data_IF_844203864568
#
_entry.id   IF_844203864568
#
_cell.length_a   1.000
_cell.length_b   1.000
_cell.length_c   1.000
_cell.angle_alpha   90.00
_cell.angle_beta   90.00
_cell.angle_gamma   90.00
#
_symmetry.space_group_name_H-M   'P 1'
#
loop_
_entity.id
_entity.type
_entity.pdbx_description
1 polymer ?
#
# COMPACT_ATOMS: atom_id res chain seq x y z
N UNK A 1 72.57 30.80 -0.96
CA UNK A 1 71.12 31.29 -1.84
C UNK A 1 70.39 30.59 -2.30
N UNK A 2 69.28 30.65 -2.92
CA UNK A 2 68.13 29.80 -3.39
C UNK A 2 66.86 29.31 -2.63
N UNK A 3 66.40 30.23 -2.13
CA UNK A 3 64.61 29.21 -1.74
C UNK A 3 64.06 28.92 -2.95
N UNK A 4 63.56 27.98 -2.96
CA UNK A 4 62.59 27.54 -3.77
C UNK A 4 61.26 26.71 -3.38
N UNK A 5 59.80 27.00 -3.69
CA UNK A 5 58.66 27.19 -3.12
C UNK A 5 58.54 25.51 -3.00
N UNK A 6 58.49 25.16 -1.78
CA UNK A 6 57.28 24.04 -1.41
C UNK A 6 56.15 24.21 -2.19
N UNK A 7 55.21 23.89 -3.00
CA UNK A 7 53.62 23.96 -3.67
C UNK A 7 53.57 22.80 -2.43
N UNK A 8 51.99 22.92 -1.77
CA UNK A 8 51.53 22.44 -0.84
C UNK A 8 50.49 21.07 -2.15
N UNK A 9 50.85 19.86 -1.79
CA UNK A 9 50.02 18.41 -2.24
C UNK A 9 48.33 19.35 -2.10
N UNK A 10 48.11 20.19 -1.64
CA UNK A 10 46.47 20.15 -1.35
C UNK A 10 46.05 20.95 -2.82
N UNK A 11 46.62 21.48 -3.22
CA UNK A 11 46.03 22.23 -4.41
C UNK A 11 45.66 21.40 -5.78
N UNK A 12 46.20 20.67 -5.44
CA UNK A 12 45.73 19.96 -6.98
C UNK A 12 44.90 18.68 -6.66
N UNK A 13 44.25 18.22 -5.69
CA UNK A 13 43.40 17.36 -5.46
C UNK A 13 41.93 18.43 -5.52
N UNK A 14 42.17 19.90 -5.52
CA UNK A 14 40.92 20.41 -5.55
C UNK A 14 40.39 21.14 -6.51
N UNK A 15 41.55 20.84 -7.69
CA UNK A 15 41.49 21.47 -9.05
C UNK A 15 40.08 20.10 -10.01
N UNK A 16 40.76 18.75 -9.26
CA UNK A 16 39.92 17.71 -9.95
C UNK A 16 38.61 17.75 -9.39
N UNK A 17 38.08 17.61 -8.23
CA UNK A 17 37.08 17.70 -7.35
C UNK A 17 35.99 18.81 -7.97
N UNK A 18 36.67 19.78 -8.39
CA UNK A 18 35.88 20.60 -8.61
C UNK A 18 35.29 20.97 -10.39
N UNK A 19 36.42 20.19 -11.15
CA UNK A 19 36.01 20.25 -12.57
C UNK A 19 34.78 18.75 -12.69
N UNK A 20 34.67 18.14 -11.73
CA UNK A 20 33.83 16.90 -12.07
C UNK A 20 32.20 17.30 -11.16
N UNK A 21 32.59 18.07 -10.48
CA UNK A 21 31.05 18.39 -10.17
C UNK A 21 30.37 20.06 -11.06
N UNK A 22 31.39 20.57 -11.72
CA UNK A 22 30.52 21.38 -12.85
C UNK A 22 30.26 20.47 -13.66
N UNK A 23 30.56 19.45 -14.18
CA UNK A 23 29.93 19.18 -15.29
C UNK A 23 28.73 17.78 -15.51
N UNK A 24 28.33 17.52 -14.34
CA UNK A 24 27.16 17.36 -13.70
C UNK A 24 25.72 17.71 -13.37
N UNK A 25 25.92 19.35 -13.23
CA UNK A 25 24.55 20.04 -13.01
C UNK A 25 24.13 20.25 -14.77
N UNK A 26 23.87 20.18 -15.80
CA UNK A 26 22.96 19.76 -17.00
C UNK A 26 21.94 18.72 -16.46
N UNK A 27 21.14 19.24 -16.10
CA UNK A 27 19.71 18.80 -15.50
C UNK A 27 19.14 18.50 -17.11
N UNK A 28 18.68 17.09 -17.04
CA UNK A 28 18.02 16.96 -18.71
C UNK A 28 17.07 16.77 -18.42
N UNK A 29 15.96 18.55 -18.99
CA UNK A 29 14.53 18.58 -19.57
C UNK A 29 14.04 18.00 -20.61
N UNK A 30 13.59 16.22 -20.31
CA UNK A 30 13.13 15.66 -21.36
C UNK A 30 11.30 16.42 -21.93
N UNK A 31 11.22 16.90 -23.05
CA UNK A 31 9.78 17.41 -23.19
C UNK A 31 9.48 16.07 -24.33
N UNK A 32 8.15 15.24 -23.89
CA UNK A 32 7.81 14.37 -24.37
C UNK A 32 6.89 14.62 -24.94
N UNK A 33 6.82 14.97 -26.46
CA UNK A 33 5.61 15.67 -27.58
C UNK A 33 5.09 14.30 -27.55
N UNK A 34 3.49 14.11 -26.60
CA UNK A 34 2.57 13.48 -27.40
C UNK A 34 1.67 13.54 -28.10
N UNK A 35 1.88 13.11 -29.45
CA UNK A 35 0.92 12.89 -30.67
C UNK A 35 -0.45 12.04 -30.45
N UNK A 36 -1.60 12.54 -29.96
CA UNK A 36 -2.29 12.06 -29.41
C UNK A 36 -3.64 12.23 -31.49
N UNK A 37 -3.53 10.98 -31.91
CA UNK A 37 -4.12 11.43 -33.08
C UNK A 37 -5.17 11.06 -32.81
N UNK A 38 -6.45 12.05 -32.72
CA UNK A 38 -7.85 12.12 -32.65
C UNK A 38 -8.53 13.90 -32.19
N UNK A 39 -8.57 14.14 -33.02
CA UNK A 39 -8.99 15.46 -33.09
C UNK A 39 -10.60 15.87 -33.38
N UNK A 40 -10.99 16.23 -31.87
CA UNK A 40 -12.04 17.40 -31.83
C UNK A 40 -12.10 17.76 -30.63
N UNK A 41 -11.94 19.38 -30.74
CA UNK A 41 -11.83 20.36 -29.96
C UNK A 41 -11.03 20.30 -28.33
N UNK A 42 -10.20 20.00 -28.66
CA UNK A 42 -9.13 20.07 -27.23
C UNK A 42 -8.89 21.21 -26.99
N UNK A 43 -9.44 22.10 -26.16
CA UNK A 43 -9.07 22.95 -25.60
C UNK A 43 -7.23 22.35 -24.93
N UNK A 44 -6.11 23.01 -25.52
CA UNK A 44 -4.59 22.36 -25.71
C UNK A 44 -4.78 22.48 -23.94
N UNK A 45 -4.52 22.04 -23.29
CA UNK A 45 -4.10 22.12 -21.73
C UNK A 45 -3.20 21.52 -22.13
N UNK A 46 -1.79 22.30 -21.31
CA UNK A 46 -0.45 21.74 -21.03
C UNK A 46 -0.01 21.61 -20.01
N UNK A 47 0.60 20.58 -19.62
CA UNK A 47 1.38 19.62 -18.44
C UNK A 47 2.45 20.23 -18.50
N UNK A 48 2.62 20.73 -17.20
CA UNK A 48 3.94 20.86 -17.14
C UNK A 48 4.36 20.10 -15.99
N UNK A 49 5.50 19.45 -15.86
CA UNK A 49 6.26 18.31 -14.79
C UNK A 49 7.60 19.07 -14.44
N UNK A 50 7.66 19.33 -13.37
CA UNK A 50 8.72 20.00 -12.96
C UNK A 50 10.00 18.49 -11.97
N UNK A 51 10.97 18.07 -12.35
CA UNK A 51 11.47 17.09 -12.27
C UNK A 51 12.58 17.23 -11.08
N UNK A 52 13.10 18.79 -10.61
CA UNK A 52 13.98 19.30 -10.05
C UNK A 52 14.34 18.82 -8.96
N UNK A 53 13.29 18.92 -8.27
CA UNK A 53 13.13 18.47 -6.86
C UNK A 53 11.89 17.18 -6.46
N UNK A 54 12.02 16.21 -5.48
CA UNK A 54 11.28 15.81 -5.17
C UNK A 54 10.30 16.53 -3.92
N UNK A 55 9.08 16.05 -4.15
CA UNK A 55 7.97 17.24 -3.63
C UNK A 55 8.59 16.42 -1.70
N UNK A 56 8.09 15.15 -1.89
CA UNK A 56 8.00 14.22 -1.09
C UNK A 56 8.58 12.50 -1.15
N UNK A 57 8.47 11.84 -0.09
CA UNK A 57 8.43 10.53 -0.84
C UNK A 57 7.46 9.84 -0.34
N UNK A 58 7.51 8.70 -1.02
CA UNK A 58 6.35 7.65 -0.74
C UNK A 58 6.77 6.60 0.25
N UNK A 59 5.86 5.92 1.69
CA UNK A 59 6.43 4.58 2.30
C UNK A 59 6.44 3.67 0.80
N UNK A 60 7.57 2.84 1.50
CA UNK A 60 7.70 1.32 0.66
C UNK A 60 7.13 0.70 0.17
N UNK A 61 5.82 0.84 1.32
CA UNK A 61 4.58 -0.29 1.10
C UNK A 61 3.33 0.90 0.97
N UNK A 62 3.66 2.13 -0.07
CA UNK A 62 2.46 2.65 -0.38
C UNK A 62 1.07 2.16 -0.69
N UNK A 63 1.11 1.39 -1.86
CA UNK A 63 0.21 0.52 -2.20
C UNK A 63 -0.74 -0.66 -1.22
N UNK A 64 -1.65 0.00 -0.90
CA UNK A 64 -2.49 -0.95 0.33
C UNK A 64 -3.64 -1.71 -0.13
N UNK A 65 -3.70 -2.30 0.61
CA UNK A 65 -5.23 -2.89 0.78
C UNK A 65 -6.35 -3.38 1.80
N UNK A 66 -7.08 -3.34 1.97
CA UNK A 66 -8.51 -3.99 2.93
C UNK A 66 -8.76 -5.41 2.74
N UNK A 67 -8.83 -6.39 4.15
CA UNK A 67 -10.08 -7.36 4.02
C UNK A 67 -11.00 -6.88 5.17
N UNK A 68 -12.00 -6.99 4.53
CA UNK A 68 -13.05 -6.65 5.71
C UNK A 68 -13.38 -7.71 6.28
N UNK A 69 -14.43 -7.25 7.56
CA UNK A 69 -15.08 -7.93 8.28
C UNK A 69 -16.63 -8.17 8.03
N UNK A 70 -17.49 -8.02 6.83
CA UNK A 70 -18.46 -8.16 6.87
C UNK A 70 -19.14 -9.70 6.59
N UNK A 71 -20.14 -10.21 7.07
CA UNK A 71 -20.36 -11.73 6.80
C UNK A 71 -21.20 -11.75 5.11
N UNK A 72 -21.46 -12.87 4.73
CA UNK A 72 -22.07 -13.44 3.81
C UNK A 72 -23.80 -12.21 3.50
N UNK A 73 -24.38 -12.73 4.59
CA UNK A 73 -25.67 -11.65 5.15
C UNK A 73 -25.89 -10.59 4.93
N UNK A 74 -24.50 -9.90 5.00
CA UNK A 74 -24.75 -8.42 4.53
C UNK A 74 -24.98 -8.19 3.26
N UNK A 75 -26.05 -7.75 2.86
CA UNK A 75 -26.73 -7.31 1.79
C UNK A 75 -27.66 -5.87 1.55
N UNK A 76 -27.16 -5.00 1.05
CA UNK A 76 -27.40 -3.18 1.08
C UNK A 76 -27.85 -3.54 -0.31
N UNK A 77 -28.61 -2.46 -0.77
CA UNK A 77 -29.59 -1.94 -1.79
C UNK A 77 -30.10 -3.01 -2.68
N UNK A 78 -30.47 -4.29 -1.90
CA UNK A 78 -31.17 -5.78 -2.94
C UNK A 78 -30.27 -6.40 -3.30
N UNK A 79 -28.43 -6.31 -2.87
CA UNK A 79 -27.37 -7.09 -3.43
C UNK A 79 -26.15 -7.10 -2.48
N UNK A 80 -26.14 -8.71 -2.10
CA UNK A 80 -25.25 -9.32 -1.40
C UNK A 80 -23.91 -9.88 -1.75
N UNK A 81 -23.31 -8.53 -1.86
CA UNK A 81 -21.82 -7.94 -2.58
C UNK A 81 -20.77 -9.10 -1.59
N UNK A 82 -21.16 -9.06 -0.54
CA UNK A 82 -19.78 -9.94 0.31
C UNK A 82 -19.49 -11.23 -0.26
N UNK A 83 -20.23 -12.07 -0.11
CA UNK A 83 -20.37 -13.31 -0.54
C UNK A 83 -19.23 -13.78 0.71
N UNK A 84 -17.97 -14.56 -0.27
CA UNK A 84 -16.98 -14.95 0.38
C UNK A 84 -15.61 -14.41 0.32
N UNK A 85 -16.10 -12.64 0.35
CA UNK A 85 -14.78 -11.85 0.56
C UNK A 85 -14.85 -11.12 1.77
N UNK A 86 -15.01 -11.54 2.58
CA UNK A 86 -15.31 -11.37 4.15
C UNK A 86 -14.08 -11.82 5.04
N UNK A 87 -13.11 -11.35 5.46
CA UNK A 87 -11.76 -11.93 5.77
C UNK A 87 -12.30 -13.30 7.24
N UNK A 88 -13.38 -13.64 7.37
CA UNK A 88 -13.79 -14.39 8.18
C UNK A 88 -14.21 -15.56 7.30
N UNK A 89 -14.27 -15.50 6.22
CA UNK A 89 -14.79 -16.92 5.07
C UNK A 89 -13.87 -16.77 3.94
N UNK A 90 -13.05 -15.75 3.34
CA UNK A 90 -12.24 -15.92 2.16
C UNK A 90 -11.43 -16.83 2.23
N UNK A 91 -11.11 -17.68 0.79
CA UNK A 91 -10.52 -18.69 0.24
C UNK A 91 -9.28 -18.14 0.15
N UNK A 92 -8.58 -18.39 2.04
CA UNK A 92 -6.98 -18.35 1.44
C UNK A 92 -6.01 -19.00 1.09
N UNK A 93 -6.68 -19.97 0.99
CA UNK A 93 -5.98 -20.82 -0.18
C UNK A 93 -5.81 -20.93 -1.54
N UNK A 94 -6.34 -20.02 -1.84
CA UNK A 94 -6.67 -19.77 -3.27
C UNK A 94 -5.56 -19.26 -4.03
N UNK A 95 -4.65 -19.68 -5.54
CA UNK A 95 -3.51 -19.43 -5.41
C UNK A 95 -3.48 -18.12 -6.33
N UNK A 96 -5.11 -17.93 -7.02
CA UNK A 96 -4.79 -16.26 -7.81
C UNK A 96 -4.72 -15.29 -6.62
N UNK A 97 -5.36 -15.22 -5.60
CA UNK A 97 -5.75 -14.61 -4.23
C UNK A 97 -4.19 -14.30 -3.97
N UNK A 98 -3.43 -15.07 -3.43
CA UNK A 98 -2.27 -15.45 -3.14
C UNK A 98 -1.45 -14.49 -4.47
N UNK A 99 -1.30 -14.63 -5.25
CA UNK A 99 -0.01 -14.60 -6.74
C UNK A 99 -0.37 -12.71 -6.94
N UNK A 100 -1.99 -12.64 -6.20
CA UNK A 100 -2.18 -11.19 -6.63
C UNK A 100 -1.51 -10.11 -5.04
N UNK A 101 -1.35 -10.69 -4.26
CA UNK A 101 -1.05 -10.28 -3.21
C UNK A 101 0.40 -10.08 -3.04
N UNK A 102 0.89 -11.66 -3.76
CA UNK A 102 2.41 -11.18 -3.98
C UNK A 102 2.93 -10.09 -5.08
N UNK A 103 1.95 -9.70 -6.65
CA UNK A 103 2.66 -8.91 -7.36
C UNK A 103 2.21 -7.67 -6.52
N UNK A 104 2.12 -6.95 -5.59
CA UNK A 104 1.98 -5.53 -4.90
C UNK A 104 2.99 -6.05 -3.57
N UNK A 105 3.93 -6.81 -3.89
CA UNK A 105 4.89 -6.91 -2.38
C UNK A 105 5.85 -5.99 -2.88
N UNK A 106 6.29 -4.66 -1.23
CA UNK A 106 5.47 -4.94 -0.35
C UNK A 106 3.59 -4.23 -0.28
N UNK A 107 3.34 -4.97 0.08
CA UNK A 107 1.21 -4.28 -0.10
C UNK A 107 1.31 -4.52 1.50
N UNK A 108 0.69 -3.29 2.14
CA UNK A 108 0.14 -3.19 3.42
C UNK A 108 -1.35 -3.41 3.54
N UNK A 109 -1.94 -4.67 4.63
CA UNK A 109 -2.73 -5.11 4.05
C UNK A 109 -3.57 -4.25 5.33
N UNK A 110 -4.37 -3.96 5.74
CA UNK A 110 -5.54 -3.30 6.69
C UNK A 110 -6.40 -4.48 6.72
N UNK A 111 -6.71 -4.83 7.92
CA UNK A 111 -7.73 -6.13 8.55
C UNK A 111 -9.11 -5.21 9.00
N UNK A 112 -10.24 -4.51 8.33
CA UNK A 112 -10.82 -3.66 9.15
C UNK A 112 -12.24 -3.60 8.50
N UNK A 113 -12.87 -2.51 8.82
CA UNK A 113 -14.27 -2.37 8.54
C UNK A 113 -15.11 -1.99 9.60
N UNK A 114 -16.42 -1.51 9.48
CA UNK A 114 -17.17 -1.33 10.48
C UNK A 114 -17.37 -2.23 11.84
N UNK A 115 -17.16 -3.58 11.26
CA UNK A 115 -17.78 -4.75 12.18
C UNK A 115 -16.18 -4.60 12.94
N UNK A 116 -14.82 -4.63 12.92
CA UNK A 116 -14.10 -3.92 13.79
C UNK A 116 -14.24 -3.88 15.00
N UNK A 117 -15.21 -2.94 15.15
CA UNK A 117 -15.20 -2.04 17.05
C UNK A 117 -16.52 -3.08 17.46
N UNK A 118 -17.00 -4.23 16.55
CA UNK A 118 -17.93 -5.38 16.88
C UNK A 118 -17.18 -6.84 17.28
N UNK A 119 -15.95 -6.91 16.98
CA UNK A 119 -15.15 -8.43 17.06
C UNK A 119 -14.73 -8.50 18.65
N UNK A 120 -14.94 -9.64 19.08
CA UNK A 120 -14.17 -10.33 20.42
C UNK A 120 -13.36 -11.16 19.70
N UNK A 121 -11.91 -11.46 20.07
CA UNK A 121 -10.98 -12.66 19.81
C UNK A 121 -11.45 -13.93 20.22
N UNK A 122 -11.14 -15.17 20.08
CA UNK A 122 -12.07 -16.31 20.98
C UNK A 122 -10.85 -16.95 21.55
N UNK A 123 -10.12 -16.25 22.46
CA UNK A 123 -8.85 -16.41 23.35
C UNK A 123 -9.33 -17.69 24.17
N UNK A 124 -10.85 -17.96 24.41
CA UNK A 124 -11.02 -18.58 25.45
C UNK A 124 -11.15 -18.10 27.03
N UNK A 125 -10.63 -16.85 27.38
CA UNK A 125 -11.04 -16.02 28.63
C UNK A 125 -12.23 -15.23 28.94
N UNK A 126 -12.95 -15.35 27.54
CA UNK A 126 -14.52 -14.81 27.85
C UNK A 126 -15.49 -15.24 28.57
N UNK A 127 -15.39 -16.60 29.05
CA UNK A 127 -16.37 -17.80 29.32
C UNK A 127 -17.57 -17.58 28.46
N UNK A 128 -17.71 -17.01 26.91
CA UNK A 128 -18.94 -17.13 26.32
C UNK A 128 -18.15 -17.83 24.99
N UNK A 129 -19.42 -18.82 24.66
CA UNK A 129 -19.56 -19.43 23.34
C UNK A 129 -18.76 -18.40 22.61
N UNK A 130 -17.70 -18.60 21.48
CA UNK A 130 -16.89 -18.10 19.97
C UNK A 130 -18.35 -17.90 18.91
N UNK A 131 -19.24 -16.68 18.45
CA UNK A 131 -20.34 -16.81 17.92
C UNK A 131 -20.36 -15.76 17.01
N UNK A 132 -20.29 -16.61 15.77
CA UNK A 132 -20.07 -15.86 14.47
C UNK A 132 -21.23 -14.70 14.44
N UNK A 133 -20.64 -13.41 13.38
CA UNK A 133 -21.65 -12.08 13.59
C UNK A 133 -23.18 -12.36 13.24
N UNK A 134 -24.04 -12.52 13.72
CA UNK A 134 -25.36 -12.27 13.34
C UNK A 134 -26.23 -10.85 12.73
N UNK A 135 -27.22 -11.13 12.08
CA UNK A 135 -27.86 -9.58 11.55
C UNK A 135 -28.57 -9.72 12.66
N UNK A 136 -28.80 -8.09 13.29
CA UNK A 136 -29.82 -7.49 14.43
C UNK A 136 -29.79 -6.09 13.91
N UNK A 137 -30.63 -6.03 13.08
CA UNK A 137 -31.22 -4.70 13.08
C UNK A 137 -31.45 -3.34 13.97
N UNK A 138 -31.83 -3.84 15.44
CA UNK A 138 -31.41 -2.72 16.30
C UNK A 138 -30.30 -2.58 16.92
N UNK A 139 -28.83 -3.67 16.60
CA UNK A 139 -27.49 -3.13 17.12
C UNK A 139 -27.14 -2.19 16.19
N UNK A 140 -25.69 -1.82 16.35
CA UNK A 140 -24.49 -1.35 15.93
C UNK A 140 -24.38 -1.90 14.63
N UNK A 141 -24.41 -1.06 13.12
CA UNK A 141 -24.35 -1.67 12.06
C UNK A 141 -25.24 -2.71 11.17
N UNK A 142 -26.18 -2.67 11.81
CA UNK A 142 -27.25 -3.79 11.87
C UNK A 142 -26.42 -5.54 12.12
N UNK A 143 -25.41 -5.41 12.88
CA UNK A 143 -24.83 -6.82 13.55
C UNK A 143 -24.98 -6.80 14.88
N UNK A 144 -24.55 -8.43 15.40
CA UNK A 144 -24.46 -8.78 17.06
C UNK A 144 -22.89 -8.83 16.84
N UNK A 145 -22.32 -8.24 18.21
CA UNK A 145 -20.97 -8.59 18.54
C UNK A 145 -21.09 -10.13 17.62
N UNK A 146 -19.56 -10.06 17.12
CA UNK A 146 -18.46 -11.38 16.33
C UNK A 146 -17.50 -11.94 16.88
N UNK A 147 -17.02 -12.69 16.84
CA UNK A 147 -16.06 -13.95 17.30
C UNK A 147 -15.30 -14.22 16.30
N UNK A 148 -13.76 -13.19 16.04
CA UNK A 148 -12.82 -14.50 15.50
C UNK A 148 -11.90 -15.67 16.03
N UNK A 149 -12.80 -16.80 15.89
CA UNK A 149 -11.76 -18.14 16.14
C UNK A 149 -10.66 -18.12 15.87
N UNK A 150 -9.25 -18.66 16.93
CA UNK A 150 -8.24 -18.32 17.39
C UNK A 150 -7.26 -19.28 15.85
N UNK A 151 -8.20 -20.59 15.20
CA UNK A 151 -8.19 -20.95 14.14
C UNK A 151 -8.09 -20.03 13.12
N UNK A 152 -8.85 -19.50 12.69
CA UNK A 152 -9.19 -18.37 11.79
C UNK A 152 -8.15 -17.41 11.90
N UNK A 153 -7.54 -16.75 12.65
CA UNK A 153 -6.52 -15.29 13.03
C UNK A 153 -5.17 -16.77 12.85
N UNK A 154 -4.75 -18.02 12.95
CA UNK A 154 -3.76 -18.61 11.97
C UNK A 154 -3.36 -19.10 10.95
N UNK A 155 -5.04 -19.00 10.21
CA UNK A 155 -5.11 -19.15 8.78
C UNK A 155 -4.78 -17.62 8.01
N UNK A 156 -4.53 -16.82 8.91
CA UNK A 156 -5.20 -15.32 7.99
C UNK A 156 -3.25 -15.11 8.14
N UNK A 157 -2.81 -15.48 9.57
CA UNK A 157 -1.40 -14.92 9.85
C UNK A 157 -0.47 -15.95 8.58
N UNK A 158 -0.47 -17.45 8.66
CA UNK A 158 -0.26 -18.43 7.77
C UNK A 158 -0.38 -17.50 6.37
N UNK A 159 -1.44 -17.30 5.43
CA UNK A 159 -1.47 -16.51 4.14
C UNK A 159 -0.97 -15.15 3.97
N UNK A 160 -0.47 -14.59 5.33
CA UNK A 160 0.40 -13.44 5.06
C UNK A 160 1.86 -13.25 4.80
N UNK A 161 1.91 -14.21 5.89
CA UNK A 161 3.57 -15.00 5.82
C UNK A 161 4.48 -15.56 4.17
N UNK A 162 2.93 -16.54 3.84
CA UNK A 162 3.19 -16.46 2.19
C UNK A 162 2.93 -15.86 1.51
N UNK A 163 2.53 -14.94 1.91
CA UNK A 163 2.30 -13.85 0.56
C UNK A 163 2.59 -12.74 0.73
N UNK A 164 3.86 -12.60 1.40
CA UNK A 164 4.75 -11.07 1.15
C UNK A 164 4.21 -10.05 1.67
#
# INVERSE_FOLDING_TARGET
MAAGLLLPQAARLCFCVWAVAVLSLAGSSAAVNGTSAGAAGAVGEAVVVDARAAVAETDSAFVCATLDWWPPEKCDYGTCAWGRAGLLNLDLSSKILQNAVKAFSPLRLRLGGSLQDLVVYGTGDTGAPCSPFTKNTSAMFGFTQGCLPMHRWDELNAFFQKSG
#
